data_IF_817170939906
#
_entry.id   IF_817170939906
#
_cell.length_a   1.000
_cell.length_b   1.000
_cell.length_c   1.000
_cell.angle_alpha   90.00
_cell.angle_beta   90.00
_cell.angle_gamma   90.00
#
_symmetry.space_group_name_H-M   'P 1'
#
loop_
_entity.id
_entity.type
_entity.pdbx_description
1 polymer ?
#
# COMPACT_ATOMS: atom_id res chain seq x y z
N UNK A 1 -11.39 -1.33 17.25
CA UNK A 1 -10.91 -1.47 15.97
C UNK A 1 -11.50 -1.31 14.63
N UNK A 2 -10.40 -0.28 13.69
CA UNK A 2 -10.91 0.15 12.44
C UNK A 2 -9.86 -0.28 11.83
N UNK A 3 -10.22 -0.81 10.25
CA UNK A 3 -9.39 -1.66 9.12
C UNK A 3 -10.20 -1.20 8.00
N UNK A 4 -9.61 -1.38 7.69
CA UNK A 4 -9.83 -1.20 5.83
C UNK A 4 -9.92 -2.43 4.63
N UNK A 5 -11.00 -3.18 4.33
CA UNK A 5 -10.82 -4.72 3.41
C UNK A 5 -11.52 -4.05 2.21
N UNK A 6 -10.88 -4.51 0.85
CA UNK A 6 -11.37 -5.18 0.40
C UNK A 6 -11.63 -6.63 -0.32
N UNK A 7 -12.99 -6.86 -1.06
CA UNK A 7 -12.93 -7.84 -1.83
C UNK A 7 -12.57 -7.77 -3.81
N UNK A 8 -12.07 -8.43 -3.85
CA UNK A 8 -11.53 -8.48 -5.62
C UNK A 8 -12.75 -9.33 -5.94
N UNK A 9 -12.96 -9.42 -7.55
CA UNK A 9 -13.83 -10.84 -8.25
C UNK A 9 -12.69 -10.29 -9.78
N UNK A 10 -12.66 -11.68 -10.41
CA UNK A 10 -12.29 -11.48 -12.36
C UNK A 10 -10.53 -11.91 -12.01
N UNK A 11 -9.66 -11.73 -13.27
CA UNK A 11 -8.39 -12.21 -13.71
C UNK A 11 -7.04 -11.78 -12.28
N UNK A 12 -7.55 -10.53 -11.62
CA UNK A 12 -6.61 -10.01 -10.43
C UNK A 12 -6.54 -11.34 -9.67
N UNK A 13 -7.64 -11.82 -9.26
CA UNK A 13 -7.29 -12.98 -8.31
C UNK A 13 -6.16 -14.03 -8.45
N UNK A 14 -6.04 -13.98 -10.03
CA UNK A 14 -4.70 -14.89 -10.25
C UNK A 14 -3.53 -14.41 -9.84
N UNK A 15 -3.40 -13.09 -9.47
CA UNK A 15 -2.40 -12.24 -9.17
C UNK A 15 -2.24 -12.83 -7.41
N UNK A 16 -3.70 -11.93 -7.02
CA UNK A 16 -3.78 -12.73 -5.20
C UNK A 16 -2.89 -14.50 -5.08
N UNK A 17 -3.37 -15.08 -5.80
CA UNK A 17 -3.21 -16.72 -6.06
C UNK A 17 -1.60 -17.02 -6.20
N UNK A 18 -0.91 -16.02 -6.74
CA UNK A 18 1.20 -15.97 -7.27
C UNK A 18 1.61 -15.58 -5.99
N UNK A 19 1.04 -14.32 -5.30
CA UNK A 19 1.81 -14.20 -4.51
C UNK A 19 1.64 -15.23 -2.99
N UNK A 20 0.59 -15.96 -3.19
CA UNK A 20 0.33 -16.53 -1.89
C UNK A 20 1.03 -18.09 -2.12
N UNK A 21 1.03 -18.44 -3.13
CA UNK A 21 1.94 -19.49 -3.90
C UNK A 21 3.27 -19.47 -3.67
N UNK A 22 3.51 -18.33 -3.66
CA UNK A 22 5.39 -18.06 -3.63
C UNK A 22 5.61 -18.43 -1.97
N UNK A 23 4.78 -17.49 -1.06
CA UNK A 23 5.02 -18.41 0.38
C UNK A 23 4.88 -19.16 0.31
N UNK A 24 3.83 -20.08 0.30
CA UNK A 24 3.36 -21.22 0.66
C UNK A 24 4.63 -22.36 -0.57
N UNK A 25 5.42 -22.15 -1.54
CA UNK A 25 5.97 -22.97 -1.85
C UNK A 25 7.35 -22.41 -1.12
N UNK A 26 8.00 -21.70 -0.94
CA UNK A 26 9.22 -20.77 0.16
C UNK A 26 8.79 -22.02 1.36
N UNK A 27 7.46 -22.17 2.15
CA UNK A 27 7.60 -22.57 3.20
C UNK A 27 7.19 -24.02 3.22
N UNK A 28 6.88 -24.60 1.99
CA UNK A 28 6.21 -25.92 1.85
C UNK A 28 6.99 -27.22 1.08
N UNK A 29 7.64 -26.60 0.15
CA UNK A 29 8.23 -26.94 -1.19
C UNK A 29 6.91 -27.38 -2.13
N UNK A 30 5.59 -27.05 -1.65
CA UNK A 30 4.75 -27.57 -2.64
C UNK A 30 3.39 -26.18 -3.20
N UNK A 31 2.93 -26.61 -4.51
CA UNK A 31 2.44 -25.62 -5.04
C UNK A 31 1.06 -26.11 -4.67
N UNK A 32 0.76 -24.61 -4.14
CA UNK A 32 -0.92 -24.89 -3.84
C UNK A 32 -1.72 -25.06 -5.15
N UNK A 33 -2.95 -25.35 -5.31
CA UNK A 33 -3.87 -25.81 -6.29
C UNK A 33 -3.95 -23.99 -6.63
N UNK A 34 -3.51 -24.07 -8.55
CA UNK A 34 -3.83 -22.42 -8.65
C UNK A 34 -5.00 -22.68 -9.70
N UNK A 35 -6.09 -21.12 -9.34
CA UNK A 35 -7.40 -20.96 -10.31
C UNK A 35 -6.46 -20.02 -11.54
N UNK A 36 -5.89 -20.44 -12.92
CA UNK A 36 -6.20 -19.05 -14.00
C UNK A 36 -7.42 -18.93 -14.74
N UNK A 37 -7.54 -17.58 -14.75
CA UNK A 37 -8.87 -16.63 -15.42
C UNK A 37 -8.62 -17.34 -17.03
N UNK A 38 -9.85 -18.28 -17.56
CA UNK A 38 -10.26 -18.40 -18.71
C UNK A 38 -10.62 -17.95 -19.95
N UNK A 39 -10.63 -16.25 -19.17
CA UNK A 39 -10.54 -15.11 -20.26
C UNK A 39 -10.34 -13.82 -19.10
N UNK A 40 -9.66 -12.70 -20.13
CA UNK A 40 -9.57 -11.17 -19.57
C UNK A 40 -10.72 -10.39 -20.68
N UNK A 41 -11.74 -10.29 -19.45
CA UNK A 41 -13.14 -9.38 -20.09
C UNK A 41 -12.38 -7.69 -20.20
N UNK A 42 -13.15 -7.66 -21.13
CA UNK A 42 -12.65 -6.30 -21.15
C UNK A 42 -13.60 -4.57 -20.13
N UNK A 43 -14.61 -5.80 -19.93
CA UNK A 43 -15.36 -4.76 -18.74
C UNK A 43 -14.78 -4.69 -17.71
N UNK A 44 -15.21 -3.79 -16.54
CA UNK A 44 -14.69 -3.64 -15.20
C UNK A 44 -13.12 -2.65 -15.01
N UNK A 45 -12.83 -2.76 -13.84
CA UNK A 45 -11.70 -1.39 -13.92
C UNK A 45 -10.82 -2.29 -13.32
N UNK A 46 -9.17 -1.88 -13.90
CA UNK A 46 -8.01 -1.72 -14.43
C UNK A 46 -7.28 -2.08 -12.78
N UNK A 47 -6.94 -3.33 -12.45
CA UNK A 47 -6.53 -3.75 -11.09
C UNK A 47 -5.65 -4.41 -10.94
N UNK A 48 -4.37 -4.31 -10.06
CA UNK A 48 -3.34 -5.12 -10.22
C UNK A 48 -3.07 -5.09 -8.95
N UNK A 49 -2.15 -6.22 -8.27
CA UNK A 49 -1.48 -6.61 -6.99
C UNK A 49 -0.41 -6.45 -7.33
N UNK A 50 0.06 -5.99 -6.32
CA UNK A 50 1.45 -5.31 -6.06
C UNK A 50 1.84 -6.16 -4.60
N UNK A 51 2.72 -7.47 -4.57
CA UNK A 51 3.30 -7.92 -3.32
C UNK A 51 4.15 -6.86 -3.50
N UNK A 52 4.36 -7.08 -2.21
CA UNK A 52 6.26 -6.35 -1.75
C UNK A 52 6.63 -7.42 -0.09
N UNK A 53 7.79 -7.57 -0.19
CA UNK A 53 8.33 -8.44 0.72
C UNK A 53 9.88 -7.97 1.35
N UNK A 54 10.46 -8.54 2.22
CA UNK A 54 11.31 -7.99 2.83
C UNK A 54 12.20 -8.69 2.24
N UNK A 55 12.67 -9.64 1.34
CA UNK A 55 13.74 -10.51 0.64
C UNK A 55 13.65 -9.59 -0.66
N UNK A 56 12.47 -8.69 -0.79
CA UNK A 56 12.77 -8.17 -2.40
C UNK A 56 13.97 -7.00 -2.31
N UNK A 57 14.57 -7.37 -3.74
CA UNK A 57 15.69 -6.46 -4.08
C UNK A 57 15.14 -5.00 -3.87
N UNK A 58 14.43 -4.62 -4.37
CA UNK A 58 13.71 -3.08 -4.40
C UNK A 58 12.52 -2.93 -2.90
N UNK A 59 12.47 -1.54 -2.74
CA UNK A 59 11.39 -0.98 -1.76
C UNK A 59 9.83 -0.81 -2.18
N UNK A 60 9.53 -1.78 -3.17
CA UNK A 60 8.38 -1.97 -4.36
C UNK A 60 7.17 -1.09 -3.75
N UNK A 61 6.92 -1.69 -2.31
CA UNK A 61 5.92 -0.66 -1.56
C UNK A 61 6.33 0.98 -1.32
N UNK A 62 7.25 1.38 -1.00
CA UNK A 62 7.80 2.32 -1.36
C UNK A 62 7.71 3.74 -2.44
N UNK A 63 8.42 2.72 -3.53
CA UNK A 63 8.19 3.27 -4.97
C UNK A 63 7.48 3.31 -5.25
N UNK A 64 6.14 2.53 -5.09
CA UNK A 64 4.25 2.55 -5.34
C UNK A 64 3.79 3.71 -4.78
N UNK A 65 3.96 4.11 -3.39
CA UNK A 65 3.53 5.34 -3.06
C UNK A 65 3.99 6.56 -3.64
N UNK A 66 5.01 6.88 -3.57
CA UNK A 66 5.52 7.88 -4.39
C UNK A 66 5.45 7.90 -5.42
N UNK A 67 5.68 7.32 -6.53
CA UNK A 67 4.65 7.44 -7.77
C UNK A 67 3.07 7.61 -7.58
N UNK A 68 2.17 7.05 -7.16
CA UNK A 68 0.92 7.12 -6.76
C UNK A 68 0.89 9.07 -6.15
N UNK A 69 1.61 9.19 -5.76
CA UNK A 69 1.22 10.46 -5.07
C UNK A 69 2.03 11.77 -6.30
N UNK A 70 3.09 11.62 -6.90
CA UNK A 70 3.65 12.24 -7.65
C UNK A 70 2.38 12.17 -8.89
N UNK A 71 1.77 11.24 -9.25
CA UNK A 71 0.67 11.20 -10.10
C UNK A 71 -1.04 11.64 -9.79
N UNK A 72 -0.87 12.06 -8.37
CA UNK A 72 -2.23 12.48 -7.84
C UNK A 72 -2.27 13.88 -8.52
N UNK A 73 -3.58 14.13 -8.64
CA UNK A 73 -4.03 15.78 -9.59
C UNK A 73 -4.89 16.30 -8.84
N UNK A 74 -5.64 15.89 -7.56
CA UNK A 74 -6.68 16.43 -7.19
C UNK A 74 -6.46 15.86 -5.52
N UNK A 75 -6.43 14.87 -4.67
CA UNK A 75 -6.11 14.48 -3.68
C UNK A 75 -4.82 13.69 -3.35
N UNK A 76 -4.92 13.54 -1.81
CA UNK A 76 -3.72 11.89 -1.42
C UNK A 76 -5.07 11.88 0.00
N UNK A 77 -5.40 10.92 0.28
CA UNK A 77 -6.12 10.77 1.16
C UNK A 77 -5.46 9.40 2.23
N UNK A 78 -5.07 9.03 3.22
CA UNK A 78 -3.69 8.60 3.49
C UNK A 78 -4.49 8.10 4.95
N UNK A 79 -4.66 6.85 5.28
CA UNK A 79 -5.16 6.01 6.38
C UNK A 79 -4.02 5.38 7.00
N UNK A 80 -3.17 5.39 7.69
CA UNK A 80 -2.36 4.43 8.98
C UNK A 80 -2.37 4.63 9.92
N UNK A 81 -2.32 3.29 10.87
CA UNK A 81 -1.92 3.16 11.70
C UNK A 81 -0.28 3.61 12.48
N UNK A 82 0.53 3.81 11.26
CA UNK A 82 2.03 4.13 11.82
C UNK A 82 2.02 4.82 10.82
N UNK A 83 2.41 6.42 10.53
CA UNK A 83 2.48 7.19 9.93
C UNK A 83 4.34 7.71 10.33
N UNK A 84 5.21 6.88 9.89
CA UNK A 84 6.50 6.97 10.36
C UNK A 84 7.07 7.16 8.31
N UNK A 85 6.82 8.08 7.55
CA UNK A 85 7.69 8.20 6.34
C UNK A 85 8.88 8.54 5.78
N UNK A 86 9.28 7.44 5.71
CA UNK A 86 11.03 7.53 4.93
C UNK A 86 11.07 9.15 3.48
N UNK A 87 12.37 9.84 3.59
CA UNK A 87 12.17 10.81 2.87
C UNK A 87 11.90 11.05 1.82
N UNK A 88 11.81 9.64 0.84
CA UNK A 88 11.40 9.83 -0.23
C UNK A 88 9.32 10.61 -0.43
N UNK A 89 9.08 10.12 0.26
CA UNK A 89 7.52 9.32 1.10
C UNK A 89 7.38 11.06 1.24
N UNK A 90 7.88 11.31 2.00
CA UNK A 90 7.70 12.50 2.45
C UNK A 90 8.02 13.89 2.06
N UNK A 91 9.12 13.89 0.90
CA UNK A 91 9.03 14.96 -0.25
C UNK A 91 7.98 14.57 -0.98
N UNK A 92 7.35 13.78 -1.58
CA UNK A 92 6.23 13.51 -2.75
C UNK A 92 5.21 14.22 -1.75
N UNK A 93 4.86 13.59 -0.29
CA UNK A 93 3.58 14.62 0.16
C UNK A 93 3.53 16.12 -0.08
N UNK A 94 5.03 16.52 0.31
CA UNK A 94 5.38 18.06 0.30
C UNK A 94 5.08 18.44 -0.93
N UNK A 95 5.53 17.87 -2.05
CA UNK A 95 5.40 18.44 -3.86
C UNK A 95 3.86 17.92 -3.82
N UNK A 96 3.38 17.44 -3.64
CA UNK A 96 1.39 17.07 -3.69
C UNK A 96 1.15 18.18 -3.23
N UNK A 97 1.13 18.79 -2.47
CA UNK A 97 1.02 19.90 -1.08
C UNK A 97 0.86 21.44 -2.34
N UNK A 98 2.11 21.30 -2.37
CA UNK A 98 2.76 22.47 -2.98
C UNK A 98 2.12 22.34 -5.25
N UNK A 99 1.60 21.53 -5.11
CA UNK A 99 0.96 20.98 -6.48
C UNK A 99 -0.61 21.65 -6.44
N UNK A 100 -1.30 22.17 -5.17
CA UNK A 100 -2.14 22.42 -4.51
C UNK A 100 -3.17 21.16 -4.91
N UNK A 101 -2.31 19.78 -4.74
CA UNK A 101 -3.66 18.57 -4.39
C UNK A 101 -3.82 18.58 -3.01
N UNK A 102 -5.13 18.37 -2.21
CA UNK A 102 -5.54 17.97 -1.18
C UNK A 102 -5.00 16.64 -0.32
N UNK A 103 -3.94 17.03 0.00
CA UNK A 103 -3.28 16.03 1.40
C UNK A 103 -4.22 15.90 2.57
N UNK A 104 -4.42 14.79 2.98
CA UNK A 104 -5.26 14.59 4.48
C UNK A 104 -4.38 13.06 4.70
N UNK A 105 -3.81 13.47 6.46
CA UNK A 105 -3.43 11.32 6.85
C UNK A 105 -4.30 11.16 7.97
N UNK A 106 -5.05 10.30 7.98
CA UNK A 106 -6.08 9.86 9.39
C UNK A 106 -4.76 8.87 10.28
N UNK A 107 -4.36 9.68 11.64
CA UNK A 107 -3.98 8.93 12.55
C UNK A 107 -4.45 8.06 13.39
N UNK A 108 -4.48 7.20 13.96
CA UNK A 108 -4.70 6.38 15.53
C UNK A 108 -4.45 7.93 16.50
N UNK A 109 -5.83 8.37 17.31
CA UNK A 109 -5.74 8.62 18.44
C UNK A 109 -5.57 7.98 20.08
N UNK A 110 -5.25 6.62 19.97
CA UNK A 110 -4.98 5.88 21.00
C UNK A 110 -4.27 4.63 20.46
N UNK A 111 -2.99 4.71 21.32
CA UNK A 111 -1.49 3.78 20.96
C UNK A 111 -1.96 2.36 21.34
N UNK A 112 -1.89 1.93 20.48
CA UNK A 112 -1.70 0.21 20.66
C UNK A 112 0.09 -0.59 21.06
N UNK A 113 0.73 0.83 20.33
CA UNK A 113 1.98 0.50 21.05
C UNK A 113 2.69 2.09 21.16
N UNK A 114 3.21 2.09 22.21
CA UNK A 114 3.06 3.44 22.53
C UNK A 114 4.43 4.19 21.66
N UNK A 115 5.70 3.44 21.59
CA UNK A 115 6.59 3.78 21.24
C UNK A 115 6.44 4.47 19.41
N UNK A 116 6.05 3.45 18.76
CA UNK A 116 5.38 3.56 17.44
C UNK A 116 4.54 5.01 17.31
N UNK A 117 3.42 4.96 18.07
CA UNK A 117 3.04 6.20 18.43
C UNK A 117 3.29 7.62 18.99
N UNK A 118 4.57 7.53 19.51
CA UNK A 118 4.94 8.97 19.83
C UNK A 118 6.22 9.18 18.65
N UNK A 119 6.78 8.44 17.79
CA UNK A 119 7.17 8.47 16.23
C UNK A 119 6.27 9.01 15.36
N UNK A 120 4.97 8.17 15.27
CA UNK A 120 4.51 8.71 14.23
C UNK A 120 3.86 9.97 14.74
N UNK A 121 3.49 10.61 15.88
CA UNK A 121 2.88 11.68 16.06
C UNK A 121 4.09 12.95 15.65
N UNK A 122 5.53 12.31 16.06
CA UNK A 122 6.73 13.59 15.55
C UNK A 122 6.42 14.02 14.41
N UNK A 123 6.43 12.97 13.57
CA UNK A 123 6.52 12.85 12.11
C UNK A 123 5.19 13.46 11.57
N UNK A 124 3.73 13.65 12.56
CA UNK A 124 2.53 14.12 11.91
C UNK A 124 2.71 15.67 12.27
N UNK A 125 3.66 15.84 13.42
CA UNK A 125 3.65 17.64 13.75
C UNK A 125 4.92 17.95 13.05
N UNK A 126 5.94 17.32 12.29
CA UNK A 126 6.45 18.19 11.18
C UNK A 126 5.93 18.28 10.12
N UNK A 127 4.82 17.87 9.84
CA UNK A 127 4.22 17.91 8.34
C UNK A 127 3.19 18.91 8.44
N UNK A 128 2.72 19.49 9.73
CA UNK A 128 2.21 20.73 9.54
C UNK A 128 2.72 21.69 9.76
#
# INVERSE_FOLDING_TARGET
WRDTHVAVRGPVVACLQESFAEDWYWATRQLPPLLLPATYPSDGMLCQVIASGPADPQETCSLLFVEAIHSARERVWITSPYFIPDEALSAALRLAVLRGVDVRILLPSRPDHRVVYAASSLYALEAL
#
